data_IF_779175635308
#
_entry.id   IF_779175635308
#
_cell.length_a   1.000
_cell.length_b   1.000
_cell.length_c   1.000
_cell.angle_alpha   90.00
_cell.angle_beta   90.00
_cell.angle_gamma   90.00
#
_symmetry.space_group_name_H-M   'P 1'
#
loop_
_entity.id
_entity.type
_entity.pdbx_description
1 polymer ?
#
# COMPACT_ATOMS: atom_id res chain seq x y z
N UNK A 1 83.51 -37.71 -4.19
CA UNK A 1 82.21 -38.86 -4.70
C UNK A 1 80.60 -38.31 -4.54
N UNK A 2 80.08 -37.38 -5.03
CA UNK A 2 78.74 -37.18 -5.07
C UNK A 2 78.38 -36.67 -6.34
N UNK A 3 77.43 -37.42 -6.03
CA UNK A 3 75.83 -37.15 -7.60
C UNK A 3 75.32 -36.33 -7.06
N UNK A 4 75.21 -35.32 -8.13
CA UNK A 4 74.14 -34.16 -8.47
C UNK A 4 72.79 -34.22 -9.36
N UNK A 5 71.51 -33.93 -8.76
CA UNK A 5 70.44 -34.42 -8.85
C UNK A 5 69.79 -33.38 -9.39
N UNK A 6 69.62 -32.55 -9.92
CA UNK A 6 68.52 -31.01 -10.56
C UNK A 6 67.61 -32.29 -10.68
N UNK A 7 66.52 -30.98 -9.74
CA UNK A 7 65.12 -31.20 -10.07
C UNK A 7 64.61 -29.71 -10.73
N UNK A 8 64.49 -29.78 -11.68
CA UNK A 8 63.31 -28.79 -12.26
C UNK A 8 62.20 -28.58 -11.61
N UNK A 9 61.96 -27.39 -11.26
CA UNK A 9 60.86 -26.67 -11.05
C UNK A 9 60.10 -26.18 -11.66
N UNK A 10 58.45 -26.44 -12.31
CA UNK A 10 57.97 -25.97 -13.34
C UNK A 10 57.25 -25.32 -12.45
N UNK A 11 56.97 -24.19 -12.61
CA UNK A 11 55.91 -22.89 -12.35
C UNK A 11 54.69 -22.57 -12.99
N UNK A 12 53.96 -23.33 -12.14
CA UNK A 12 52.08 -23.12 -12.78
C UNK A 12 51.81 -22.35 -12.43
N UNK A 13 51.58 -21.39 -13.77
CA UNK A 13 50.72 -19.87 -13.63
C UNK A 13 49.58 -20.44 -13.33
N UNK A 14 48.68 -20.04 -12.27
CA UNK A 14 47.48 -20.27 -11.98
C UNK A 14 46.44 -18.68 -11.87
N UNK A 15 46.31 -18.69 -13.86
CA UNK A 15 45.55 -17.69 -13.71
C UNK A 15 44.04 -17.48 -13.33
N UNK A 16 43.85 -16.70 -12.11
CA UNK A 16 42.84 -16.30 -11.30
C UNK A 16 42.07 -15.46 -12.20
N UNK A 17 40.66 -16.13 -12.85
CA UNK A 17 40.02 -15.11 -13.66
C UNK A 17 38.96 -14.26 -12.38
N UNK A 18 38.88 -13.26 -12.55
CA UNK A 18 37.82 -12.24 -11.44
C UNK A 18 36.58 -11.77 -12.12
N UNK A 19 35.62 -13.07 -12.14
CA UNK A 19 34.19 -12.92 -12.58
C UNK A 19 33.98 -11.45 -11.75
N UNK A 20 33.72 -10.29 -12.15
CA UNK A 20 33.36 -9.31 -12.04
C UNK A 20 31.58 -9.78 -11.86
N UNK A 21 31.20 -9.99 -10.91
CA UNK A 21 29.55 -9.59 -10.98
C UNK A 21 29.34 -8.49 -11.15
N UNK A 22 29.06 -7.80 -12.18
CA UNK A 22 28.11 -6.62 -12.14
C UNK A 22 26.35 -6.80 -11.74
N UNK A 23 26.70 -7.03 -10.24
CA UNK A 23 25.22 -6.69 -9.87
C UNK A 23 23.99 -5.33 -10.41
N UNK A 24 23.35 -5.97 -11.17
CA UNK A 24 22.45 -4.76 -11.70
C UNK A 24 21.45 -4.68 -10.41
N UNK A 25 21.77 -3.52 -9.76
CA UNK A 25 20.95 -2.83 -8.81
C UNK A 25 19.64 -2.80 -9.48
N UNK A 26 18.69 -3.97 -9.73
CA UNK A 26 16.87 -3.68 -10.06
C UNK A 26 16.55 -2.85 -9.03
N UNK A 27 16.47 -1.61 -9.68
CA UNK A 27 15.18 -0.48 -9.16
C UNK A 27 14.21 -1.33 -8.61
N UNK A 28 13.61 -1.61 -7.34
CA UNK A 28 12.81 -2.11 -7.10
C UNK A 28 11.47 -1.37 -7.10
N UNK A 29 11.14 -1.19 -8.89
CA UNK A 29 10.14 -0.38 -8.91
C UNK A 29 8.68 -1.67 -8.94
N UNK A 30 8.12 -1.19 -7.25
CA UNK A 30 6.48 -1.02 -7.25
C UNK A 30 6.47 -3.04 -7.32
N UNK A 31 6.23 -3.34 -5.72
CA UNK A 31 6.02 -4.78 -5.94
C UNK A 31 4.97 -5.15 -6.55
N UNK A 32 4.90 -6.07 -7.24
CA UNK A 32 3.82 -6.69 -8.20
C UNK A 32 2.91 -7.84 -7.22
N UNK A 33 1.83 -7.52 -6.54
CA UNK A 33 1.16 -8.36 -6.52
C UNK A 33 -0.36 -7.98 -6.06
N UNK A 34 -1.05 -9.11 -5.66
CA UNK A 34 -2.06 -8.90 -6.09
C UNK A 34 -2.60 -7.28 -5.21
N UNK A 35 -4.01 -6.78 -6.43
CA UNK A 35 -4.09 -4.92 -6.53
C UNK A 35 -3.48 -4.21 -6.44
N UNK A 36 -2.00 -4.94 -7.33
CA UNK A 36 -1.23 -4.06 -7.15
C UNK A 36 -1.13 -2.92 -8.58
N UNK A 37 -1.08 -1.57 -8.65
CA UNK A 37 -1.71 -0.87 -9.44
C UNK A 37 -0.32 -0.03 -9.56
N UNK A 38 0.41 0.77 -10.73
CA UNK A 38 0.98 1.75 -10.59
C UNK A 38 0.69 3.00 -9.97
N UNK A 39 -0.38 3.21 -9.97
CA UNK A 39 -0.88 4.28 -8.98
C UNK A 39 -0.72 4.83 -7.81
N UNK A 40 -0.83 3.28 -7.41
CA UNK A 40 -0.85 2.93 -5.79
C UNK A 40 0.74 3.35 -5.55
N UNK A 41 1.71 3.47 -5.91
CA UNK A 41 2.87 3.70 -6.04
C UNK A 41 3.36 5.06 -5.85
N UNK A 42 2.87 5.76 -6.61
CA UNK A 42 2.74 6.93 -6.86
C UNK A 42 1.75 7.80 -6.17
N UNK A 43 1.07 7.45 -5.30
CA UNK A 43 -0.38 7.98 -4.22
C UNK A 43 0.43 7.93 -3.03
N UNK A 44 -0.33 8.94 -1.73
CA UNK A 44 -0.04 8.39 -0.37
C UNK A 44 1.36 8.32 -0.07
N UNK A 45 1.44 8.64 0.74
CA UNK A 45 2.83 8.49 1.94
C UNK A 45 3.00 6.94 2.47
N UNK A 46 1.37 6.15 2.64
CA UNK A 46 1.34 4.99 3.05
C UNK A 46 0.74 4.10 1.98
N UNK A 47 1.56 3.08 1.71
CA UNK A 47 0.68 1.63 1.07
C UNK A 47 0.49 0.61 1.92
N UNK A 48 -1.05 -0.05 1.90
CA UNK A 48 -1.22 -0.98 2.93
C UNK A 48 -1.81 -2.02 2.10
N UNK A 49 -1.96 -3.82 2.87
CA UNK A 49 -2.92 -4.69 2.25
C UNK A 49 -3.49 -4.74 3.60
N UNK A 50 -5.22 -4.10 3.75
CA UNK A 50 -5.91 -4.81 4.62
C UNK A 50 -7.21 -4.91 4.26
N UNK A 51 -8.19 -5.76 5.65
CA UNK A 51 -9.36 -6.39 5.28
C UNK A 51 -10.31 -5.72 5.88
N UNK A 52 -11.28 -5.09 5.04
CA UNK A 52 -12.06 -4.45 5.71
C UNK A 52 -13.13 -5.70 6.55
N UNK A 53 -12.64 -4.84 7.91
CA UNK A 53 -13.58 -6.20 9.35
C UNK A 53 -15.55 -5.55 8.89
N UNK A 54 -15.28 -4.39 8.91
CA UNK A 54 -17.37 -4.19 8.82
C UNK A 54 -17.38 -2.96 7.94
N UNK A 55 -18.73 -2.88 7.62
CA UNK A 55 -19.47 -1.45 6.69
C UNK A 55 -20.60 -1.68 7.73
N UNK A 56 -19.91 -0.28 9.13
CA UNK A 56 -21.28 0.02 9.93
C UNK A 56 -22.61 -0.15 9.08
N UNK A 57 -23.80 -0.35 10.25
CA UNK A 57 -24.93 -0.02 9.87
C UNK A 57 -24.89 1.81 9.03
N UNK A 58 -25.82 2.05 7.89
CA UNK A 58 -25.83 3.51 8.03
C UNK A 58 -24.63 3.92 7.24
N UNK A 59 -23.60 3.44 7.40
CA UNK A 59 -21.87 4.03 7.09
C UNK A 59 -21.92 4.56 5.64
N UNK A 60 -22.87 4.09 4.90
CA UNK A 60 -22.55 4.35 3.38
C UNK A 60 -24.41 4.85 2.82
N UNK A 61 -24.73 5.81 2.67
CA UNK A 61 -25.82 6.25 1.97
C UNK A 61 -26.03 6.29 0.72
N UNK A 62 -26.54 5.20 -0.15
CA UNK A 62 -27.06 5.16 -1.03
C UNK A 62 -27.58 7.48 -1.75
N UNK A 63 -28.14 7.84 -0.82
CA UNK A 63 -28.65 9.43 -1.36
C UNK A 63 -27.28 9.83 -2.04
N UNK A 64 -27.59 10.12 -2.99
CA UNK A 64 -26.62 10.77 -3.47
C UNK A 64 -26.32 12.53 -3.81
N UNK A 65 -27.38 12.97 -2.53
CA UNK A 65 -27.59 14.19 -2.46
C UNK A 65 -26.40 15.28 -1.88
N UNK A 66 -25.35 14.47 -0.86
CA UNK A 66 -24.24 15.10 -0.34
C UNK A 66 -23.03 14.12 -0.60
N UNK A 67 -22.01 14.77 -0.59
CA UNK A 67 -20.74 14.47 -0.84
C UNK A 67 -19.87 14.18 0.64
N UNK A 68 -19.70 13.65 1.19
CA UNK A 68 -18.84 13.19 2.51
C UNK A 68 -18.12 11.95 2.74
N UNK A 69 -16.90 11.74 3.41
CA UNK A 69 -16.30 10.89 3.96
C UNK A 69 -17.05 10.00 4.81
N UNK A 70 -16.70 8.89 4.71
CA UNK A 70 -17.28 7.98 5.71
C UNK A 70 -15.95 7.23 6.70
N UNK A 71 -15.56 6.77 7.85
CA UNK A 71 -14.07 5.95 8.53
C UNK A 71 -14.98 4.61 8.38
N UNK A 72 -13.88 3.83 7.59
CA UNK A 72 -14.06 2.85 8.09
C UNK A 72 -12.70 2.01 8.69
N UNK A 73 -13.16 0.77 9.28
CA UNK A 73 -12.57 -0.15 10.04
C UNK A 73 -11.48 -1.20 9.19
N UNK A 74 -10.77 -1.49 9.48
CA UNK A 74 -9.95 -2.27 9.07
C UNK A 74 -8.50 -3.14 9.74
N UNK A 75 -7.96 -4.41 9.24
CA UNK A 75 -7.45 -5.16 10.14
C UNK A 75 -6.11 -4.88 9.22
N UNK A 76 -4.87 -4.74 9.24
CA UNK A 76 -4.02 -4.88 8.36
C UNK A 76 -2.97 -6.25 8.06
N UNK A 77 -3.15 -6.24 6.77
CA UNK A 77 -2.35 -7.46 6.78
C UNK A 77 -0.92 -7.55 5.98
N UNK A 78 -0.82 -6.42 5.45
CA UNK A 78 0.40 -5.83 4.62
C UNK A 78 0.76 -4.75 5.09
N UNK A 79 1.88 -3.79 5.36
CA UNK A 79 2.53 -2.79 5.06
C UNK A 79 3.82 -2.99 4.19
N UNK A 80 3.47 -2.09 2.91
CA UNK A 80 4.41 -2.01 1.71
C UNK A 80 4.87 -0.98 1.66
N UNK A 81 4.50 0.31 2.15
CA UNK A 81 4.97 1.54 2.15
C UNK A 81 4.98 2.03 3.28
N UNK A 82 6.03 2.95 4.31
CA UNK A 82 5.42 3.69 5.13
C UNK A 82 5.37 3.07 6.66
N UNK A 83 4.26 3.65 7.21
CA UNK A 83 4.39 2.88 8.83
C UNK A 83 2.73 3.56 8.62
N UNK A 84 1.82 2.24 9.66
CA UNK A 84 0.59 2.87 10.42
C UNK A 84 1.23 2.33 12.25
N UNK A 85 -0.19 2.84 12.71
CA UNK A 85 -0.42 2.61 14.33
C UNK A 85 -0.88 1.59 14.52
N UNK A 86 -0.55 0.14 14.90
CA UNK A 86 -1.24 -0.58 15.43
C UNK A 86 -1.78 -1.74 14.24
N UNK A 87 -2.57 -2.94 14.45
CA UNK A 87 -3.00 -3.69 13.62
C UNK A 87 -4.66 -3.63 12.99
N UNK A 88 -5.31 -3.12 13.37
CA UNK A 88 -6.28 -2.32 13.43
C UNK A 88 -5.61 -0.65 13.03
N UNK A 89 -6.65 -0.23 12.06
CA UNK A 89 -6.41 1.07 11.35
C UNK A 89 -8.20 1.32 10.77
N UNK A 90 -8.18 2.89 10.96
CA UNK A 90 -9.43 3.59 10.23
C UNK A 90 -9.04 4.14 9.25
N UNK A 91 -9.85 4.47 8.45
CA UNK A 91 -9.66 4.94 6.99
C UNK A 91 -10.29 5.61 6.71
N UNK A 92 -10.19 6.80 6.08
CA UNK A 92 -11.71 7.67 5.94
C UNK A 92 -11.64 7.69 4.18
N UNK A 93 -12.96 7.49 3.87
CA UNK A 93 -12.78 7.36 2.39
C UNK A 93 -14.57 8.42 1.79
N UNK A 94 -13.66 9.38 0.96
CA UNK A 94 -14.75 9.89 0.44
C UNK A 94 -15.51 9.24 -1.12
N UNK A 95 -16.80 9.84 -0.74
CA UNK A 95 -17.98 9.15 -1.58
C UNK A 95 -18.22 7.68 -1.79
N UNK A 96 -18.31 7.15 -0.46
CA UNK A 96 -18.06 5.56 -0.21
C UNK A 96 -19.19 4.76 -0.93
N UNK A 97 -20.27 5.64 -1.56
CA UNK A 97 -21.55 4.86 -2.09
C UNK A 97 -20.74 5.24 -3.73
N UNK A 98 -20.08 5.57 -4.14
CA UNK A 98 -20.15 5.39 -5.50
C UNK A 98 -18.55 4.63 -5.71
N UNK A 99 -18.16 3.80 -7.16
CA UNK A 99 -16.72 2.90 -7.44
C UNK A 99 -16.10 4.05 -7.12
N UNK A 100 -14.83 3.78 -6.96
CA UNK A 100 -13.63 4.44 -6.80
C UNK A 100 -13.12 5.36 -7.88
N UNK A 101 -13.09 4.84 -9.20
CA UNK A 101 -12.83 5.27 -10.08
C UNK A 101 -14.06 6.33 -10.93
N UNK A 102 -15.42 6.83 -10.27
CA UNK A 102 -16.26 7.73 -9.90
C UNK A 102 -16.10 8.67 -8.54
N UNK A 103 -15.56 8.55 -8.12
CA UNK A 103 -15.89 8.89 -6.34
C UNK A 103 -15.40 10.40 -6.07
N UNK A 104 -13.77 10.50 -7.40
CA UNK A 104 -13.34 12.25 -7.12
C UNK A 104 -14.65 13.06 -7.78
N UNK A 105 -14.16 13.88 -7.05
CA UNK A 105 -14.90 15.61 -7.62
C UNK A 105 -13.71 16.95 -7.74
N UNK A 106 -14.22 18.17 -7.74
CA UNK A 106 -13.59 19.17 -8.03
C UNK A 106 -12.77 19.56 -6.89
N UNK A 107 -13.84 18.89 -5.41
CA UNK A 107 -13.27 19.27 -4.35
C UNK A 107 -11.93 17.82 -3.77
N UNK A 108 -12.30 16.77 -4.30
CA UNK A 108 -11.24 16.06 -3.71
C UNK A 108 -10.61 15.17 -5.03
N UNK A 109 -9.98 15.84 -5.92
CA UNK A 109 -10.15 15.46 -7.52
C UNK A 109 -8.76 14.30 -7.48
N UNK A 110 -7.94 14.05 -6.54
CA UNK A 110 -6.75 13.13 -6.44
C UNK A 110 -7.05 11.30 -6.26
N UNK A 111 -8.36 11.33 -5.61
CA UNK A 111 -9.03 10.00 -5.15
C UNK A 111 -8.99 8.66 -6.48
N UNK A 112 -9.25 7.00 -6.40
CA UNK A 112 -9.60 6.61 -7.27
C UNK A 112 -9.29 4.82 -6.36
N UNK A 113 -9.37 4.35 -7.82
CA UNK A 113 -8.77 3.25 -7.70
C UNK A 113 -10.16 2.04 -8.66
N UNK A 114 -9.70 0.86 -8.12
CA UNK A 114 -10.98 -0.62 -9.33
C UNK A 114 -12.02 -0.70 -8.13
N UNK A 115 -12.11 -0.26 -6.67
CA UNK A 115 -12.97 -1.18 -6.37
C UNK A 115 -14.64 -0.14 -6.36
N UNK A 116 -15.53 -1.09 -6.59
CA UNK A 116 -16.66 -0.75 -7.15
C UNK A 116 -17.76 -0.64 -5.73
N UNK A 117 -17.60 -1.31 -5.11
CA UNK A 117 -18.07 -0.56 -3.50
C UNK A 117 -17.56 -1.57 -2.65
N UNK A 118 -17.87 -0.95 -1.41
CA UNK A 118 -17.44 -1.58 0.08
C UNK A 118 -18.01 -3.06 0.71
N UNK A 119 -17.73 -3.71 0.81
CA UNK A 119 -18.26 -4.99 1.67
C UNK A 119 -17.41 -5.87 2.62
N UNK A 120 -18.37 -5.54 3.94
CA UNK A 120 -17.35 -6.43 4.95
C UNK A 120 -16.52 -7.87 4.51
N UNK A 121 -15.14 -8.00 4.88
CA UNK A 121 -14.87 -8.92 4.45
C UNK A 121 -13.61 -8.62 3.16
N UNK A 122 -14.08 -7.71 2.31
CA UNK A 122 -13.06 -7.41 1.25
C UNK A 122 -11.43 -7.08 1.39
N UNK A 123 -10.73 -7.76 0.95
CA UNK A 123 -8.86 -7.14 1.62
C UNK A 123 -8.48 -6.33 -0.17
N UNK A 124 -8.31 -5.11 0.52
CA UNK A 124 -7.91 -3.94 -0.36
C UNK A 124 -6.69 -3.65 0.16
N UNK A 125 -6.06 -3.39 -1.43
CA UNK A 125 -5.08 -3.13 -1.52
C UNK A 125 -4.82 -0.77 -1.31
N UNK A 126 -4.56 -0.37 -0.74
CA UNK A 126 -4.72 1.13 -0.69
C UNK A 126 -3.57 1.99 -0.73
N UNK A 127 -3.60 2.80 -1.09
CA UNK A 127 -2.42 4.03 -1.36
C UNK A 127 -3.27 4.99 0.10
N UNK A 128 -2.48 5.49 1.01
CA UNK A 128 -2.99 6.36 2.21
C UNK A 128 -2.13 7.64 2.63
N UNK A 129 -2.54 8.80 2.95
CA UNK A 129 -1.93 9.94 3.63
C UNK A 129 -2.21 9.67 5.00
N UNK A 130 -1.69 10.46 5.74
CA UNK A 130 -1.75 10.25 6.83
C UNK A 130 -2.64 10.98 8.08
N UNK A 131 -3.35 12.05 8.37
CA UNK A 131 -4.17 12.39 8.91
C UNK A 131 -5.48 12.93 7.86
N UNK A 132 -6.65 12.39 8.52
CA UNK A 132 -7.51 12.58 7.27
C UNK A 132 -8.33 14.00 7.17
N UNK A 133 -8.04 14.61 8.74
CA UNK A 133 -8.53 16.23 8.73
C UNK A 133 -7.23 17.02 8.21
N UNK A 134 -6.43 16.70 8.03
CA UNK A 134 -5.37 17.34 7.23
C UNK A 134 -5.81 17.08 5.99
N UNK A 135 -6.52 16.57 5.20
CA UNK A 135 -6.69 16.51 3.48
C UNK A 135 -8.01 16.67 3.22
N UNK A 136 -9.23 16.57 4.75
CA UNK A 136 -10.70 16.72 4.37
C UNK A 136 -11.58 17.42 5.25
N UNK A 137 -12.09 18.44 4.76
CA UNK A 137 -12.62 19.51 6.13
C UNK A 137 -13.90 19.57 5.65
N UNK A 138 -14.71 18.75 4.93
CA UNK A 138 -15.84 18.24 4.55
C UNK A 138 -16.87 17.35 5.89
N UNK A 139 -18.31 17.25 5.37
CA UNK A 139 -19.23 16.00 6.14
C UNK A 139 -18.43 14.78 6.35
N UNK A 140 -18.38 14.21 7.66
CA UNK A 140 -17.53 13.27 7.87
C UNK A 140 -18.38 12.44 8.59
N UNK A 141 -18.94 11.19 8.93
CA UNK A 141 -19.31 10.02 8.58
C UNK A 141 -18.40 9.14 10.02
N UNK A 142 -18.29 9.25 11.36
CA UNK A 142 -17.48 8.47 11.86
C UNK A 142 -17.89 7.51 12.94
N UNK A 143 -18.03 6.60 12.64
CA UNK A 143 -19.23 5.93 13.71
C UNK A 143 -18.45 4.97 14.97
N UNK A 144 -17.24 5.19 14.77
CA UNK A 144 -15.94 4.78 16.10
C UNK A 144 -15.54 5.90 16.65
N UNK A 145 -16.55 7.09 16.80
CA UNK A 145 -15.69 7.93 17.51
C UNK A 145 -15.62 7.52 19.35
N UNK A 146 -15.93 6.76 19.64
CA UNK A 146 -15.41 5.94 21.02
C UNK A 146 -14.34 5.08 20.96
N UNK A 147 -13.76 4.60 19.80
CA UNK A 147 -12.55 4.13 19.59
C UNK A 147 -11.15 4.98 19.83
N UNK A 148 -10.02 4.18 20.31
CA UNK A 148 -9.05 5.10 19.70
C UNK A 148 -8.56 5.16 18.11
N UNK A 149 -9.53 5.74 17.52
CA UNK A 149 -9.29 6.06 15.87
C UNK A 149 -8.21 6.85 15.56
N UNK A 150 -6.99 7.28 16.40
CA UNK A 150 -6.12 8.67 16.04
C UNK A 150 -4.90 7.39 15.55
N UNK A 151 -4.12 8.01 14.29
CA UNK A 151 -5.02 8.50 13.52
C UNK A 151 -5.87 7.97 12.86
N UNK A 152 -7.01 8.95 12.21
CA UNK A 152 -7.39 8.21 11.09
C UNK A 152 -6.61 8.06 9.87
N UNK A 153 -6.51 8.28 9.12
CA UNK A 153 -5.91 7.60 7.83
C UNK A 153 -6.77 7.98 6.63
N UNK A 154 -6.39 8.86 5.79
CA UNK A 154 -7.05 8.87 4.43
C UNK A 154 -6.81 8.51 3.09
N UNK A 155 -7.51 7.36 2.40
CA UNK A 155 -7.54 6.68 1.45
C UNK A 155 -7.73 7.62 -0.03
N UNK A 156 -6.71 7.78 -0.79
CA UNK A 156 -6.07 8.39 -2.05
C UNK A 156 -6.71 7.27 -3.27
N UNK A 157 -6.26 5.98 -2.89
CA UNK A 157 -6.17 4.90 -4.15
C UNK A 157 -6.77 3.72 -3.40
N UNK A 158 -7.87 3.04 -3.76
CA UNK A 158 -8.17 2.13 -3.32
C UNK A 158 -8.72 0.79 -4.28
N UNK A 159 -8.24 -0.28 -4.43
CA UNK A 159 -8.10 -1.67 -5.31
C UNK A 159 -8.56 -2.58 -4.10
N UNK A 160 -9.23 -3.36 -5.28
CA UNK A 160 -9.52 -5.12 -4.54
C UNK A 160 -9.03 -5.89 -5.02
N UNK A 161 -8.51 -6.88 -4.02
CA UNK A 161 -7.38 -7.76 -4.04
C UNK A 161 -7.99 -9.14 -4.06
N UNK A 162 -9.43 -9.46 -2.87
CA UNK A 162 -10.07 -10.16 -2.96
C UNK A 162 -11.58 -9.78 -1.78
N UNK A 163 -12.37 -10.48 -2.70
CA UNK A 163 -13.83 -10.55 -1.64
C UNK A 163 -14.87 -11.37 -2.34
#
# INVERSE_FOLDING_TARGET
MCLRTSRSIVASLVLAAVLFATGCSADRAGTGGPGADPELSKRGTIEVTAKLVEVPARAIFERKLYNYATVLKYQVQEVHRGRVKGDTIYVGHYNPFKPRSEAADKRVPDIGGNLKEFRAGQVHRMALEGSMLDQFSGGILNLYAEDDTDPIYWAVWTNLVSG
#
